data_IF_562815732629
#
_entry.id   IF_562815732629
#
_cell.length_a   1.000
_cell.length_b   1.000
_cell.length_c   1.000
_cell.angle_alpha   90.00
_cell.angle_beta   90.00
_cell.angle_gamma   90.00
#
_symmetry.space_group_name_H-M   'P 1'
#
loop_
_entity.id
_entity.type
_entity.pdbx_description
1 polymer ?
#
# COMPACT_ATOMS: atom_id res chain seq x y z
N UNK A 1 -17.32 0.03 4.18
CA UNK A 1 -16.31 0.21 4.09
C UNK A 1 -15.77 0.71 3.08
N UNK A 2 -15.51 0.03 1.58
CA UNK A 2 -14.77 0.39 0.45
C UNK A 2 -15.34 1.69 0.13
N UNK A 3 -16.76 1.73 -0.19
CA UNK A 3 -17.19 3.05 -0.31
C UNK A 3 -16.58 4.10 0.47
N UNK A 4 -16.41 4.10 2.04
CA UNK A 4 -16.15 5.37 2.79
C UNK A 4 -14.27 5.75 1.84
N UNK A 5 -13.71 4.65 1.54
CA UNK A 5 -12.29 4.66 1.27
C UNK A 5 -12.12 5.32 -0.18
N UNK A 6 -13.04 4.86 -1.19
CA UNK A 6 -13.80 5.73 -2.45
C UNK A 6 -13.72 7.17 -2.35
N UNK A 7 -14.71 7.69 -0.99
CA UNK A 7 -14.77 8.53 -0.84
C UNK A 7 -13.97 9.87 -0.59
N UNK A 8 -13.00 9.21 0.49
CA UNK A 8 -11.92 9.71 1.04
C UNK A 8 -10.59 10.04 0.01
N UNK A 9 -10.55 8.73 -1.10
CA UNK A 9 -9.86 9.12 -2.35
C UNK A 9 -10.62 10.17 -2.86
N UNK A 10 -11.57 10.66 -3.16
CA UNK A 10 -12.35 11.75 -4.19
C UNK A 10 -12.17 12.66 -3.76
N UNK A 11 -11.94 13.04 -2.42
CA UNK A 11 -12.17 13.82 -1.45
C UNK A 11 -10.60 14.56 -1.40
N UNK A 12 -9.41 13.28 -1.22
CA UNK A 12 -7.97 13.41 -1.49
C UNK A 12 -7.58 13.70 -2.89
N UNK A 13 -8.04 13.46 -4.06
CA UNK A 13 -7.58 13.57 -5.62
C UNK A 13 -8.28 15.04 -5.58
N UNK A 14 -9.30 15.44 -5.62
CA UNK A 14 -10.13 16.94 -5.36
C UNK A 14 -9.09 17.60 -4.84
N UNK A 15 -8.79 17.76 -3.59
CA UNK A 15 -7.93 18.68 -2.61
C UNK A 15 -6.09 18.56 -3.37
N UNK A 16 -5.85 17.81 -3.72
CA UNK A 16 -4.76 17.79 -4.93
C UNK A 16 -5.27 17.74 -6.16
N UNK A 17 -5.88 18.36 -6.70
CA UNK A 17 -6.29 18.92 -8.16
C UNK A 17 -6.66 18.38 -9.08
N UNK A 18 -6.47 17.04 -8.70
CA UNK A 18 -6.59 15.72 -9.47
C UNK A 18 -7.64 15.06 -10.16
N UNK A 19 -8.70 16.12 -10.16
CA UNK A 19 -10.10 15.65 -10.34
C UNK A 19 -10.03 14.87 -11.68
N UNK A 20 -9.33 15.26 -12.53
CA UNK A 20 -9.11 13.79 -13.82
C UNK A 20 -8.94 12.66 -13.71
N UNK A 21 -8.58 12.52 -12.51
CA UNK A 21 -8.12 11.20 -12.17
C UNK A 21 -9.18 10.23 -11.02
N UNK A 22 -10.66 11.16 -10.80
CA UNK A 22 -11.83 11.32 -9.94
C UNK A 22 -12.30 9.68 -11.01
N UNK A 23 -12.42 8.61 -10.86
CA UNK A 23 -12.78 7.95 -11.22
C UNK A 23 -14.60 7.16 -10.67
N UNK A 24 -15.46 7.61 -10.93
CA UNK A 24 -16.77 7.86 -10.54
C UNK A 24 -17.19 6.16 -10.97
N UNK A 25 -16.72 5.43 -11.76
CA UNK A 25 -16.99 3.97 -11.91
C UNK A 25 -16.15 2.98 -11.23
N UNK A 26 -15.66 3.95 -10.06
CA UNK A 26 -14.99 2.58 -8.33
C UNK A 26 -16.21 1.82 -8.25
N UNK A 27 -15.83 0.58 -8.83
CA UNK A 27 -16.53 -0.65 -7.90
C UNK A 27 -16.43 -0.65 -7.05
N UNK A 28 -17.47 -0.74 -5.68
CA UNK A 28 -17.31 -1.43 -4.06
C UNK A 28 -17.03 -2.82 -4.39
N UNK A 29 -17.77 -3.47 -5.15
CA UNK A 29 -17.46 -5.18 -5.36
C UNK A 29 -16.37 -5.59 -5.63
N UNK A 30 -15.68 -4.56 -6.89
CA UNK A 30 -14.13 -5.00 -7.05
C UNK A 30 -12.99 -4.28 -6.76
N UNK A 31 -11.52 -4.86 -6.53
CA UNK A 31 -10.66 -4.49 -5.95
C UNK A 31 -9.88 -3.59 -6.79
N UNK A 32 -9.99 -2.21 -6.18
CA UNK A 32 -9.43 -0.69 -6.87
C UNK A 32 -8.08 -0.95 -7.23
N UNK A 33 -7.60 -0.07 -7.91
CA UNK A 33 -6.41 -0.36 -8.32
C UNK A 33 -6.03 0.84 -8.29
N UNK A 34 -4.88 1.79 -7.94
CA UNK A 34 -4.02 3.21 -7.92
C UNK A 34 -3.18 2.82 -8.82
N UNK A 35 -3.06 2.89 -10.26
CA UNK A 35 -1.96 3.28 -10.53
C UNK A 35 -0.92 4.29 -10.25
N UNK A 36 0.55 4.00 -10.51
CA UNK A 36 1.60 5.08 -9.61
C UNK A 36 2.74 5.14 -10.92
N UNK A 37 3.04 6.12 -11.35
CA UNK A 37 4.30 5.87 -12.14
C UNK A 37 5.35 5.34 -11.60
N UNK A 38 6.17 4.41 -12.26
CA UNK A 38 7.14 4.00 -11.83
C UNK A 38 7.95 3.13 -10.75
N UNK A 39 6.77 2.54 -10.09
CA UNK A 39 6.07 1.90 -9.19
C UNK A 39 5.06 0.98 -8.90
N UNK A 40 5.05 -0.31 -8.71
CA UNK A 40 4.36 -1.44 -8.62
C UNK A 40 2.82 -0.72 -8.09
N UNK A 41 1.37 -0.91 -8.83
CA UNK A 41 0.17 -0.34 -8.17
C UNK A 41 -0.52 -0.54 -6.88
N UNK A 42 -1.10 0.16 -6.42
CA UNK A 42 -1.20 -0.12 -5.34
C UNK A 42 -2.91 -0.84 -5.16
N UNK A 43 -2.91 -1.97 -4.69
CA UNK A 43 -4.47 -2.41 -4.10
C UNK A 43 -5.30 -2.19 -3.50
N UNK A 44 -6.13 -1.88 -3.20
CA UNK A 44 -6.72 -1.52 -2.42
C UNK A 44 -8.37 -2.56 -2.06
N UNK A 45 -8.57 -3.26 -0.89
CA UNK A 45 -9.62 -4.40 -1.22
C UNK A 45 -10.18 -4.54 0.68
N UNK A 46 -11.31 -5.10 0.59
CA UNK A 46 -11.70 -5.22 1.98
C UNK A 46 -11.81 -7.06 2.19
N UNK A 47 -10.40 -6.98 4.02
CA UNK A 47 -9.74 -7.70 4.17
C UNK A 47 -11.10 -8.08 5.44
N UNK A 48 -11.62 -9.01 5.57
CA UNK A 48 -13.14 -9.09 6.32
C UNK A 48 -13.83 -7.19 6.55
N UNK A 49 -13.57 -6.55 7.40
CA UNK A 49 -14.20 -5.18 7.44
C UNK A 49 -13.41 -4.24 7.43
N UNK A 50 -12.28 -4.63 7.50
CA UNK A 50 -10.44 -3.63 7.40
C UNK A 50 -10.44 -3.20 5.43
N UNK A 51 -9.83 -2.24 5.63
CA UNK A 51 -9.34 -1.70 4.37
C UNK A 51 -8.43 -2.14 4.28
N UNK A 52 -7.32 -3.15 2.96
CA UNK A 52 -6.33 -3.80 3.03
C UNK A 52 -5.32 -2.78 1.83
N UNK A 53 -4.23 -2.22 2.08
CA UNK A 53 -3.66 -1.71 1.01
C UNK A 53 -2.91 -3.05 0.16
N UNK A 54 -2.55 -3.29 -0.41
CA UNK A 54 -1.46 -4.39 -1.00
C UNK A 54 -0.84 -4.00 -2.55
N UNK A 55 0.20 -4.40 -2.93
CA UNK A 55 1.01 -4.37 -3.93
C UNK A 55 1.78 -5.66 -4.06
N UNK A 56 2.56 -5.91 -4.79
CA UNK A 56 3.21 -7.03 -6.01
C UNK A 56 4.67 -6.25 -5.72
N UNK A 57 5.62 -6.80 -4.93
CA UNK A 57 6.93 -5.96 -5.10
C UNK A 57 8.36 -5.98 -6.09
N UNK A 58 7.99 -7.36 -6.53
CA UNK A 58 9.04 -8.33 -7.03
C UNK A 58 8.90 -9.69 -7.42
N UNK A 59 8.71 -10.61 -8.22
CA UNK A 59 9.15 -11.87 -8.24
C UNK A 59 10.18 -12.16 -7.62
N UNK A 60 10.70 -12.84 -6.85
CA UNK A 60 11.47 -13.40 -5.87
C UNK A 60 11.81 -14.42 -5.60
N UNK A 61 12.98 -15.46 -6.12
CA UNK A 61 13.39 -16.57 -5.58
C UNK A 61 13.61 -16.68 -4.39
N UNK A 62 13.69 -17.81 -3.36
CA UNK A 62 14.43 -17.94 -1.99
C UNK A 62 15.44 -17.53 -1.78
N UNK A 63 16.45 -18.21 -2.76
CA UNK A 63 17.95 -17.50 -2.58
C UNK A 63 18.13 -16.42 -2.98
N UNK A 64 17.56 -15.44 -4.10
CA UNK A 64 17.38 -14.33 -3.53
C UNK A 64 17.26 -13.28 -2.32
N UNK A 65 16.35 -14.09 -2.11
CA UNK A 65 16.00 -13.21 -0.30
C UNK A 65 16.56 -13.59 0.73
N UNK A 66 17.46 -14.73 0.62
CA UNK A 66 18.83 -15.41 1.60
C UNK A 66 19.45 -14.30 1.27
N UNK A 67 20.15 -13.61 -0.03
CA UNK A 67 21.44 -12.87 -0.03
C UNK A 67 21.04 -11.35 0.33
N UNK A 68 20.05 -10.80 0.51
CA UNK A 68 18.90 -9.99 0.90
C UNK A 68 19.03 -10.11 1.98
N UNK A 69 18.37 -11.15 2.74
CA UNK A 69 18.27 -11.38 4.20
C UNK A 69 18.64 -10.58 5.52
N UNK A 70 19.65 -9.64 5.53
CA UNK A 70 20.34 -8.98 6.34
C UNK A 70 19.66 -7.64 6.34
N UNK A 71 19.58 -7.13 4.79
CA UNK A 71 19.29 -6.11 4.44
C UNK A 71 17.51 -5.78 4.89
N UNK A 72 16.82 -7.26 4.53
CA UNK A 72 15.49 -6.53 4.39
C UNK A 72 15.22 -6.90 5.97
N UNK A 73 15.69 -7.35 6.44
CA UNK A 73 15.13 -7.46 8.15
C UNK A 73 15.59 -6.35 8.80
N UNK A 74 16.59 -5.33 7.98
CA UNK A 74 16.89 -4.09 8.90
C UNK A 74 16.04 -3.10 8.30
N UNK A 75 15.39 -3.06 7.09
CA UNK A 75 14.32 -2.44 6.49
C UNK A 75 13.13 -2.35 7.51
N UNK A 76 13.02 -4.21 7.57
CA UNK A 76 11.76 -4.27 8.56
C UNK A 76 11.64 -4.05 9.88
N UNK A 77 13.15 -4.03 10.59
CA UNK A 77 13.35 -3.28 12.30
C UNK A 77 13.45 -2.13 12.20
N UNK A 78 13.57 -1.16 10.96
CA UNK A 78 14.15 0.18 11.42
C UNK A 78 12.99 1.38 10.93
N UNK A 79 12.17 0.55 10.60
CA UNK A 79 10.29 0.85 10.36
C UNK A 79 9.93 1.64 11.49
N UNK A 80 9.52 2.60 11.39
CA UNK A 80 8.78 3.43 12.75
C UNK A 80 7.14 3.30 12.20
N UNK A 81 5.97 2.59 13.02
CA UNK A 81 5.11 2.45 12.40
C UNK A 81 4.06 4.51 12.78
N UNK A 82 3.99 4.62 11.85
CA UNK A 82 2.58 6.03 11.74
C UNK A 82 1.35 5.65 11.72
N UNK A 83 0.77 5.34 10.35
CA UNK A 83 -0.12 5.78 9.58
C UNK A 83 -1.11 3.92 9.93
N UNK A 84 -0.66 2.77 10.00
CA UNK A 84 -1.55 2.01 9.80
C UNK A 84 -1.30 0.97 11.72
N UNK A 85 -2.00 0.10 11.22
CA UNK A 85 -2.23 -1.12 12.23
C UNK A 85 -0.65 -1.54 13.01
N UNK A 86 -0.80 -1.64 14.38
CA UNK A 86 0.93 -2.18 14.81
C UNK A 86 1.04 -3.22 14.21
N UNK A 87 2.40 -3.51 13.67
CA UNK A 87 3.24 -4.53 12.80
C UNK A 87 2.84 -4.36 11.62
N UNK A 88 2.70 -3.06 11.16
CA UNK A 88 2.32 -3.18 9.80
C UNK A 88 3.08 -2.08 8.94
N UNK A 89 3.19 -1.76 7.81
CA UNK A 89 3.18 -2.74 6.54
C UNK A 89 4.01 -4.16 6.74
N UNK A 90 3.29 -5.52 6.16
CA UNK A 90 3.96 -6.59 6.55
C UNK A 90 4.45 -6.97 5.02
N UNK A 91 5.54 -7.69 4.90
CA UNK A 91 5.54 -8.63 4.19
C UNK A 91 5.30 -9.98 3.87
N UNK A 92 4.70 -10.73 3.00
CA UNK A 92 4.48 -11.64 2.69
C UNK A 92 4.54 -12.16 1.27
N UNK A 93 5.18 -14.12 1.33
CA UNK A 93 5.33 -14.36 -0.18
C UNK A 93 4.03 -15.22 -0.40
N UNK A 94 4.06 -14.84 -1.87
CA UNK A 94 2.62 -15.92 -2.59
C UNK A 94 3.48 -16.06 -3.68
N UNK A 95 2.94 -16.80 -3.96
CA UNK A 95 2.94 -17.74 -5.11
C UNK A 95 4.83 -16.89 -6.11
N UNK A 96 5.61 -17.35 -5.22
CA UNK A 96 6.64 -16.68 -5.85
C UNK A 96 7.07 -15.22 -5.46
N UNK A 97 5.97 -14.24 -5.15
CA UNK A 97 6.09 -13.05 -5.43
C UNK A 97 6.12 -12.56 -4.12
N UNK A 98 6.97 -11.51 -3.61
CA UNK A 98 6.99 -10.73 -2.50
C UNK A 98 5.79 -9.74 -2.46
N UNK A 99 4.50 -9.91 -1.54
CA UNK A 99 3.80 -8.98 -1.33
C UNK A 99 3.73 -8.16 -0.23
N UNK A 100 3.42 -6.89 -0.48
CA UNK A 100 3.30 -5.73 0.76
C UNK A 100 2.30 -5.33 1.08
N UNK A 101 1.60 -5.69 2.35
CA UNK A 101 0.10 -5.12 2.73
C UNK A 101 0.11 -4.50 4.00
N UNK A 102 -0.79 -3.88 4.02
CA UNK A 102 -1.19 -2.93 5.59
C UNK A 102 -2.27 -2.98 5.45
N UNK A 103 -3.37 -2.75 6.70
CA UNK A 103 -4.51 -2.44 7.18
C UNK A 103 -4.51 -0.84 7.36
N UNK A 104 -5.61 -0.22 6.88
CA UNK A 104 -5.34 1.16 6.74
C UNK A 104 -6.42 1.54 8.37
N UNK A 105 -5.67 2.47 9.19
CA UNK A 105 -6.81 2.40 10.34
C UNK A 105 -8.15 3.67 9.85
N UNK A 106 -8.86 3.04 10.84
CA UNK A 106 -10.37 3.65 9.90
C UNK A 106 -10.43 5.55 10.39
N UNK A 107 -9.66 5.62 11.49
CA UNK A 107 -9.65 7.28 11.11
C UNK A 107 -9.22 7.79 9.99
N UNK A 108 -8.46 7.45 9.54
CA UNK A 108 -7.82 7.83 8.28
C UNK A 108 -8.97 8.11 6.90
N UNK A 109 -9.92 7.32 7.29
CA UNK A 109 -11.07 7.21 6.52
C UNK A 109 -11.93 8.61 6.50
N UNK A 110 -11.96 9.73 7.56
CA UNK A 110 -12.82 10.56 7.86
C UNK A 110 -11.56 11.76 8.05
N UNK A 111 -10.40 11.59 7.82
CA UNK A 111 -9.49 12.55 8.01
C UNK A 111 -8.20 12.77 6.50
N UNK A 112 -8.59 13.26 6.03
CA UNK A 112 -7.85 13.77 4.37
C UNK A 112 -5.92 13.97 4.73
N UNK A 113 -5.98 14.20 5.94
CA UNK A 113 -4.05 14.23 5.66
C UNK A 113 -3.71 12.79 6.39
N UNK A 114 -4.95 12.23 7.52
CA UNK A 114 -4.14 10.94 7.58
C UNK A 114 -4.23 10.06 6.72
N UNK A 115 -5.37 10.49 5.70
CA UNK A 115 -5.56 9.11 4.71
C UNK A 115 -3.79 9.84 3.40
N UNK A 116 -3.63 11.09 3.14
CA UNK A 116 -2.61 11.32 2.09
C UNK A 116 -1.41 10.89 2.95
N UNK A 117 -1.44 10.89 4.38
CA UNK A 117 -0.21 10.46 4.70
C UNK A 117 0.14 9.01 4.82
N UNK A 118 -1.11 8.20 5.15
CA UNK A 118 -1.22 6.63 5.14
C UNK A 118 -0.62 6.26 3.71
N UNK A 119 -1.45 6.53 2.60
CA UNK A 119 -1.05 6.52 1.01
C UNK A 119 0.44 6.71 0.48
N UNK A 120 1.11 7.62 1.25
CA UNK A 120 2.27 8.35 1.06
C UNK A 120 3.50 7.33 1.99
N UNK A 121 3.20 6.68 3.22
CA UNK A 121 3.84 6.00 3.60
C UNK A 121 3.81 4.45 3.22
N UNK A 122 2.80 3.92 2.42
CA UNK A 122 2.50 2.73 1.89
C UNK A 122 2.95 3.12 0.31
N UNK A 123 3.36 3.72 -0.16
CA UNK A 123 4.04 4.01 -1.06
C UNK A 123 5.56 4.27 -1.09
N UNK A 124 6.06 5.14 -0.18
CA UNK A 124 7.73 5.15 -0.32
C UNK A 124 8.38 3.50 0.63
N UNK A 125 7.31 2.59 1.23
CA UNK A 125 7.50 1.86 1.69
C UNK A 125 7.83 0.34 0.64
N UNK A 126 6.90 0.81 -0.26
CA UNK A 126 6.79 0.24 -1.55
C UNK A 126 8.31 0.05 -2.34
N UNK A 127 7.93 1.08 -2.62
CA UNK A 127 9.27 1.95 -3.25
C UNK A 127 10.78 1.39 -2.60
N UNK A 128 10.92 1.54 -1.61
CA UNK A 128 12.45 1.33 -0.69
C UNK A 128 12.16 -0.20 -0.85
N UNK A 129 11.61 -1.34 -1.09
CA UNK A 129 11.67 -2.77 -1.43
C UNK A 129 11.37 -3.44 -2.47
N UNK A 130 10.67 -2.43 -3.19
CA UNK A 130 11.39 -2.43 -4.61
C UNK A 130 12.81 -2.31 -5.14
N UNK A 131 13.20 -1.39 -4.85
CA UNK A 131 14.65 -0.93 -4.91
C UNK A 131 15.75 -1.90 -4.12
N UNK A 132 15.29 -2.38 -3.28
CA UNK A 132 16.50 -2.98 -2.52
C UNK A 132 15.98 -4.41 -3.09
N UNK A 133 15.36 -4.77 -3.58
CA UNK A 133 15.23 -6.12 -4.65
C UNK A 133 15.57 -6.18 -5.94
N UNK A 134 15.71 -5.01 -6.49
CA UNK A 134 16.14 -5.18 -8.15
C UNK A 134 17.93 -4.96 -8.10
N UNK A 135 17.99 -4.57 -6.53
CA UNK A 135 19.87 -4.97 -6.81
C UNK A 135 19.88 -6.39 -6.15
#
# INVERSE_FOLDING_TARGET
MKYRFVDALNSFLSTEGRQDLINSQLDCHSTIQLELNESPPINVDLLTDDIILWCSIAECQMGHLEALGQNLLSELLEYTPGNFHIGQPALSFRENTLVLSAILREPALNDTQLFADSLNEFYERSHRFSTLLAG
#
